data_IF_782769008311
#
_entry.id   IF_782769008311
#
_cell.length_a   1.000
_cell.length_b   1.000
_cell.length_c   1.000
_cell.angle_alpha   90.00
_cell.angle_beta   90.00
_cell.angle_gamma   90.00
#
_symmetry.space_group_name_H-M   'P 1'
#
loop_
_entity.id
_entity.type
_entity.pdbx_description
1 polymer ?
#
# COMPACT_ATOMS: atom_id res chain seq x y z
N UNK A 1 6.27 -21.79 8.03
CA UNK A 1 6.77 -20.72 6.91
C UNK A 1 6.35 -19.03 6.99
N UNK A 2 7.61 -18.56 7.51
CA UNK A 2 7.62 -17.24 7.86
C UNK A 2 7.47 -16.39 6.62
N UNK A 3 6.02 -15.60 7.23
CA UNK A 3 5.99 -14.37 6.42
C UNK A 3 7.37 -13.55 6.22
N UNK A 4 7.51 -13.33 5.15
CA UNK A 4 8.52 -12.83 4.65
C UNK A 4 8.76 -11.11 5.74
N UNK A 5 9.78 -11.58 6.44
CA UNK A 5 10.42 -10.40 7.06
C UNK A 5 10.31 -8.84 5.99
N UNK A 6 9.22 -7.71 6.69
CA UNK A 6 9.57 -6.44 5.73
C UNK A 6 11.05 -6.32 6.02
N UNK A 7 11.90 -5.73 4.93
CA UNK A 7 13.17 -5.52 4.91
C UNK A 7 12.83 -4.00 4.13
N UNK A 8 13.77 -2.83 4.45
CA UNK A 8 13.83 -2.04 3.53
C UNK A 8 15.54 -2.00 3.73
N UNK A 9 16.41 -2.38 2.20
CA UNK A 9 17.59 -1.61 2.36
C UNK A 9 17.63 -0.66 1.22
N UNK A 10 16.74 0.30 1.12
CA UNK A 10 16.98 1.03 0.05
C UNK A 10 17.90 2.46 0.32
N UNK A 11 18.00 2.32 2.16
CA UNK A 11 18.62 3.45 2.43
C UNK A 11 18.27 4.88 2.57
N UNK A 12 16.42 4.50 2.62
CA UNK A 12 15.89 6.09 2.77
C UNK A 12 14.38 5.40 3.07
N UNK A 13 14.15 5.96 3.77
CA UNK A 13 13.34 6.32 4.92
C UNK A 13 12.27 5.86 4.59
N UNK A 14 10.93 5.19 4.91
CA UNK A 14 9.71 4.47 3.95
C UNK A 14 8.57 5.25 4.29
N UNK A 15 7.33 5.28 3.53
CA UNK A 15 6.43 5.75 3.77
C UNK A 15 5.83 5.49 5.00
N UNK A 16 5.38 4.35 4.81
CA UNK A 16 4.82 3.79 6.31
C UNK A 16 5.94 4.70 7.90
N UNK A 17 7.15 4.44 7.75
CA UNK A 17 7.66 5.15 8.84
C UNK A 17 8.05 6.90 9.10
N UNK A 18 8.01 7.13 8.07
CA UNK A 18 7.44 8.15 7.84
C UNK A 18 5.93 8.64 8.91
N UNK A 19 4.81 8.57 8.41
CA UNK A 19 3.54 8.42 8.26
C UNK A 19 2.97 7.83 9.85
N UNK A 20 3.81 6.59 10.09
CA UNK A 20 3.84 6.31 11.74
C UNK A 20 3.72 7.24 12.86
N UNK A 21 4.00 8.42 12.97
CA UNK A 21 4.14 9.32 13.80
C UNK A 21 3.00 10.51 14.11
N UNK A 22 1.80 9.97 12.98
CA UNK A 22 0.80 10.46 12.91
C UNK A 22 -0.72 9.07 12.98
N UNK A 23 0.12 8.08 13.26
CA UNK A 23 -1.31 7.23 13.56
C UNK A 23 -0.99 6.59 15.07
N UNK A 24 -2.31 7.20 15.51
CA UNK A 24 -2.59 6.63 16.77
C UNK A 24 -2.55 5.09 16.69
N UNK A 25 -1.20 4.64 17.44
CA UNK A 25 -0.47 3.14 17.71
C UNK A 25 -0.96 1.96 18.80
N UNK A 26 -2.00 3.04 19.99
CA UNK A 26 -2.12 2.63 21.20
C UNK A 26 -3.24 1.90 21.50
N UNK A 27 -4.13 1.04 19.92
CA UNK A 27 -4.56 -0.22 19.90
C UNK A 27 -4.43 -1.06 19.04
N UNK A 28 -3.17 -0.62 18.54
CA UNK A 28 -2.79 -1.81 17.07
C UNK A 28 -1.94 -2.76 18.14
N UNK A 29 -2.73 -4.06 17.96
CA UNK A 29 -2.17 -5.58 18.72
C UNK A 29 -1.14 -6.18 17.11
N UNK A 30 -0.06 -6.82 17.30
CA UNK A 30 0.57 -7.31 16.97
C UNK A 30 -0.13 -8.46 15.91
N UNK A 31 -1.54 -8.81 16.24
CA UNK A 31 -2.65 -9.75 15.81
C UNK A 31 -2.85 -9.11 14.03
N UNK A 32 -3.54 -7.22 14.23
CA UNK A 32 -3.65 -7.24 13.73
C UNK A 32 -2.89 -6.76 12.10
N UNK A 33 -1.47 -6.43 12.41
CA UNK A 33 -0.59 -6.69 11.56
C UNK A 33 -0.09 -7.83 10.98
N UNK A 34 0.02 -8.95 11.69
CA UNK A 34 -0.36 -10.19 11.50
C UNK A 34 -1.47 -10.45 10.36
N UNK A 35 -2.84 -10.03 10.45
CA UNK A 35 -3.66 -10.39 9.71
C UNK A 35 -3.28 -9.24 8.42
N UNK A 36 -3.09 -8.32 8.47
CA UNK A 36 -2.63 -7.30 7.46
C UNK A 36 -1.64 -8.41 6.26
N UNK A 37 -0.61 -8.56 6.51
CA UNK A 37 0.55 -8.93 6.33
C UNK A 37 -0.02 -10.24 5.55
N UNK A 38 -0.71 -11.30 6.26
CA UNK A 38 -1.24 -12.68 5.56
C UNK A 38 -2.14 -12.42 4.56
N UNK A 39 -3.19 -11.17 4.85
CA UNK A 39 -3.88 -11.13 4.15
C UNK A 39 -3.50 -10.57 2.48
N UNK A 40 -2.39 -9.50 2.58
CA UNK A 40 -1.75 -9.08 1.40
C UNK A 40 -0.79 -10.04 1.20
N UNK A 41 -0.45 -10.86 1.72
CA UNK A 41 0.41 -12.43 1.13
C UNK A 41 -0.39 -13.26 0.15
N UNK A 42 -1.84 -13.14 0.52
CA UNK A 42 -2.50 -13.86 0.35
C UNK A 42 -3.05 -13.69 -1.64
N UNK A 43 -3.45 -12.19 -1.12
CA UNK A 43 -3.90 -11.12 -2.57
C UNK A 43 -2.59 -11.07 -3.22
N UNK A 44 -1.55 -11.35 -2.64
CA UNK A 44 -0.06 -11.00 -3.94
C UNK A 44 -0.09 -12.49 -4.43
N UNK A 45 -0.06 -13.33 -3.56
CA UNK A 45 -0.23 -14.76 -4.61
C UNK A 45 -1.42 -15.18 -5.72
N UNK A 46 -2.30 -14.17 -5.08
CA UNK A 46 -3.62 -14.54 -6.18
C UNK A 46 -3.11 -14.06 -7.71
N UNK A 47 -2.45 -12.81 -7.55
CA UNK A 47 -2.04 -12.13 -8.73
C UNK A 47 -1.28 -12.53 -9.73
N UNK A 48 -0.25 -13.01 -8.21
CA UNK A 48 0.71 -14.26 -9.39
C UNK A 48 0.64 -15.12 -9.77
N UNK A 49 -0.89 -15.71 -9.60
CA UNK A 49 -1.05 -17.02 -9.96
C UNK A 49 -0.18 -18.36 -9.17
N UNK A 50 -0.03 -18.06 -8.32
CA UNK A 50 0.57 -18.98 -7.50
C UNK A 50 0.12 -19.16 -5.85
N UNK A 51 0.21 -20.80 -5.63
CA UNK A 51 -0.37 -21.36 -5.00
C UNK A 51 -0.85 -20.94 -3.17
N UNK A 52 -1.63 -20.68 -2.89
CA UNK A 52 -1.95 -20.27 -1.17
C UNK A 52 -2.14 -21.39 -0.65
N UNK A 53 -2.00 -21.66 1.09
CA UNK A 53 -2.36 -22.78 1.88
C UNK A 53 -3.62 -21.84 1.96
N UNK A 54 -4.54 -22.95 2.35
CA UNK A 54 -6.15 -22.69 3.27
C UNK A 54 -6.15 -21.37 4.07
N UNK A 55 -6.43 -20.31 3.91
CA UNK A 55 -6.84 -19.53 5.15
C UNK A 55 -7.23 -19.84 6.36
N UNK A 56 -6.92 -19.06 7.35
CA UNK A 56 -7.74 -19.24 8.92
C UNK A 56 -9.15 -18.40 8.48
N UNK A 57 -10.50 -19.35 8.71
CA UNK A 57 -11.50 -18.49 8.59
C UNK A 57 -11.56 -17.41 9.10
N UNK A 58 -11.08 -16.64 10.13
CA UNK A 58 -11.48 -15.28 10.20
C UNK A 58 -10.53 -14.28 9.36
N UNK A 59 -9.79 -14.67 8.31
CA UNK A 59 -9.13 -13.74 7.43
C UNK A 59 -9.53 -13.83 6.21
N UNK A 60 -10.52 -14.96 5.81
CA UNK A 60 -11.18 -16.03 4.79
C UNK A 60 -11.72 -14.36 3.96
N UNK A 61 -12.55 -14.00 4.91
CA UNK A 61 -13.25 -12.84 4.40
C UNK A 61 -12.80 -11.43 3.60
N UNK A 62 -11.74 -11.37 4.06
CA UNK A 62 -10.89 -10.27 4.08
C UNK A 62 -10.24 -10.66 2.41
N UNK A 63 -9.77 -11.96 2.53
CA UNK A 63 -9.06 -12.56 0.85
C UNK A 63 -10.28 -12.49 -0.07
N UNK A 64 -11.21 -12.91 0.08
CA UNK A 64 -12.52 -13.11 -0.79
C UNK A 64 -12.70 -11.48 -1.15
N UNK A 65 -12.92 -10.76 -0.35
CA UNK A 65 -13.17 -9.26 -0.80
C UNK A 65 -12.11 -8.64 -1.59
N UNK A 66 -11.31 -9.38 -1.37
CA UNK A 66 -10.03 -8.62 -2.71
C UNK A 66 -10.20 -9.36 -3.50
N UNK A 67 -10.02 -10.47 -3.43
CA UNK A 67 -10.23 -11.29 -4.55
C UNK A 67 -11.30 -10.76 -5.75
N UNK A 68 -12.50 -10.66 -5.17
CA UNK A 68 -13.66 -10.28 -5.82
C UNK A 68 -13.40 -8.22 -6.53
N UNK A 69 -12.48 -8.18 -5.71
CA UNK A 69 -12.43 -6.62 -6.24
C UNK A 69 -11.31 -6.35 -7.40
N UNK A 70 -9.73 -7.53 -7.13
CA UNK A 70 -9.25 -7.40 -8.26
C UNK A 70 -9.24 -8.06 -9.35
N UNK A 71 -10.79 -9.20 -9.37
CA UNK A 71 -11.00 -9.95 -10.89
C UNK A 71 -12.41 -9.07 -11.45
N UNK A 72 -13.07 -7.93 -10.74
CA UNK A 72 -13.79 -7.11 -10.99
C UNK A 72 -13.31 -5.68 -11.58
N UNK A 73 -12.34 -5.73 -11.11
CA UNK A 73 -11.81 -3.49 -11.87
C UNK A 73 -10.30 -3.62 -12.37
N UNK A 74 -9.62 -5.17 -11.64
CA UNK A 74 -8.21 -5.22 -12.11
C UNK A 74 -8.17 -5.23 -13.58
N UNK A 75 -7.28 -4.69 -14.80
CA UNK A 75 -7.08 -5.31 -16.25
C UNK A 75 -6.07 -6.03 -16.26
N UNK A 76 -4.78 -5.13 -15.79
CA UNK A 76 -3.26 -5.30 -15.97
C UNK A 76 -2.84 -5.30 -14.71
N UNK A 77 -1.39 -6.32 -14.37
CA UNK A 77 -1.00 -5.74 -13.21
C UNK A 77 0.47 -5.23 -13.81
N UNK A 78 1.00 -4.54 -13.12
CA UNK A 78 1.80 -3.88 -14.00
C UNK A 78 3.27 -3.70 -12.44
N UNK A 79 2.95 -3.94 -11.29
CA UNK A 79 3.66 -4.62 -9.92
C UNK A 79 2.58 -5.05 -8.99
N UNK A 80 3.02 -5.71 -8.71
CA UNK A 80 2.38 -6.43 -7.20
C UNK A 80 3.17 -6.29 -5.76
N UNK A 81 3.63 -6.34 -4.93
CA UNK A 81 4.47 -6.13 -3.61
C UNK A 81 5.41 -7.31 -3.79
N UNK A 82 6.57 -7.46 -4.13
CA UNK A 82 7.25 -8.83 -3.92
C UNK A 82 8.79 -8.53 -2.87
N UNK A 83 8.83 -7.72 -1.61
CA UNK A 83 9.81 -7.52 -1.00
C UNK A 83 10.65 -6.10 -1.73
N UNK A 84 12.22 -6.71 -1.71
CA UNK A 84 12.77 -5.37 -2.05
C UNK A 84 12.82 -5.28 -3.61
N UNK A 85 12.55 -6.13 -3.96
CA UNK A 85 12.68 -6.04 -5.40
C UNK A 85 11.38 -5.35 -6.04
N UNK A 86 10.58 -4.72 -5.27
CA UNK A 86 9.27 -3.87 -5.93
C UNK A 86 9.21 -2.80 -4.85
N UNK A 87 10.50 -1.95 -4.54
CA UNK A 87 11.04 -1.05 -3.31
C UNK A 87 11.14 0.09 -4.85
N UNK A 88 10.02 1.05 -4.57
CA UNK A 88 10.24 2.41 -5.31
C UNK A 88 11.25 3.55 -4.68
N UNK A 89 11.87 4.25 -5.12
CA UNK A 89 12.82 5.83 -4.62
C UNK A 89 12.11 6.60 -5.01
N UNK A 90 12.17 8.01 -4.21
CA UNK A 90 12.69 9.45 -4.86
C UNK A 90 13.64 9.61 -4.41
N UNK A 91 15.08 9.43 -4.68
CA UNK A 91 16.69 10.53 -3.62
C UNK A 91 16.46 11.77 -3.67
N UNK A 92 15.28 12.26 -4.45
CA UNK A 92 15.43 13.57 -4.18
C UNK A 92 14.57 14.21 -3.00
N UNK A 93 13.60 13.68 -2.41
CA UNK A 93 13.00 14.33 -0.93
C UNK A 93 13.43 12.74 0.17
N UNK A 94 14.77 12.00 -0.53
CA UNK A 94 15.23 11.32 0.75
C UNK A 94 14.06 10.16 1.20
N UNK A 95 13.12 9.88 0.32
CA UNK A 95 11.95 8.75 0.73
C UNK A 95 11.75 7.02 -0.11
N UNK A 96 11.30 6.26 0.29
CA UNK A 96 11.02 4.91 -0.16
C UNK A 96 9.31 4.53 -0.16
N UNK A 97 8.99 3.66 -0.86
CA UNK A 97 7.95 2.91 -0.71
C UNK A 97 8.01 1.11 -1.11
N UNK A 98 7.18 0.90 -0.90
CA UNK A 98 6.31 -1.11 -1.47
C UNK A 98 4.57 -1.04 -1.72
N UNK A 99 4.60 -0.35 -2.33
CA UNK A 99 3.39 -0.45 -2.74
C UNK A 99 1.82 -1.81 -3.10
N UNK A 100 1.30 -1.84 -2.60
CA UNK A 100 0.38 -3.30 -2.68
C UNK A 100 0.55 -3.85 -3.81
N UNK A 101 -0.19 -2.79 -5.19
CA UNK A 101 -0.14 -2.90 -6.22
C UNK A 101 -0.22 -1.92 -7.13
N UNK A 102 0.38 -1.69 -8.37
CA UNK A 102 0.70 -1.29 -9.56
C UNK A 102 -0.42 -1.76 -10.50
N UNK A 103 -1.46 -1.11 -10.88
CA UNK A 103 -2.35 -1.95 -12.03
C UNK A 103 -2.90 -0.62 -12.88
N UNK A 104 -3.45 -0.96 -14.04
CA UNK A 104 -4.68 -0.28 -14.85
C UNK A 104 -6.11 -1.23 -14.64
N UNK A 105 -7.38 -0.23 -14.28
CA UNK A 105 -8.15 -0.50 -14.40
C UNK A 105 -9.21 -0.96 -15.47
N UNK A 106 -10.07 -1.81 -15.43
CA UNK A 106 -10.83 -2.22 -17.25
C UNK A 106 -11.61 -0.97 -17.42
N UNK A 107 -12.34 -0.09 -16.71
CA UNK A 107 -12.43 1.24 -16.72
C UNK A 107 -11.81 2.50 -17.08
N UNK A 108 -10.45 2.30 -16.37
CA UNK A 108 -9.27 3.66 -16.61
C UNK A 108 -7.56 2.86 -17.05
N UNK A 109 -7.51 2.80 -18.50
CA UNK A 109 -6.77 2.05 -19.08
C UNK A 109 -5.19 3.37 -17.86
N UNK A 110 -5.09 3.86 -17.75
CA UNK A 110 -3.87 4.58 -17.02
C UNK A 110 -3.35 3.84 -15.61
N UNK A 111 -1.86 3.79 -15.36
CA UNK A 111 -1.84 3.37 -14.16
C UNK A 111 -2.07 3.86 -13.35
N UNK A 112 -2.58 2.95 -11.94
CA UNK A 112 -2.58 3.46 -10.52
C UNK A 112 -1.92 2.96 -9.59
N UNK A 113 -2.22 3.17 -8.39
CA UNK A 113 -1.81 2.02 -6.82
C UNK A 113 -3.06 1.95 -6.26
N UNK A 114 -3.61 0.81 -6.48
CA UNK A 114 -4.41 -0.15 -5.10
C UNK A 114 -3.35 -0.40 -3.59
N UNK A 115 -4.23 0.19 -2.57
CA UNK A 115 -3.43 -0.18 -1.50
C UNK A 115 -3.90 -0.91 -0.08
N UNK A 116 -4.48 -2.11 -0.42
CA UNK A 116 -5.19 -2.52 0.84
C UNK A 116 -5.27 -2.65 1.99
N UNK A 117 -6.49 -2.44 2.53
CA UNK A 117 -6.88 -2.29 3.85
C UNK A 117 -7.80 -2.93 4.97
N UNK A 118 -7.16 -3.94 5.81
CA UNK A 118 -7.76 -4.83 6.92
C UNK A 118 -8.74 -4.32 7.46
N UNK A 119 -8.53 -2.90 7.46
CA UNK A 119 -9.46 -1.90 8.37
C UNK A 119 -10.96 -1.65 7.59
N UNK A 120 -12.34 -1.64 7.86
CA UNK A 120 -13.51 -0.82 7.54
C UNK A 120 -13.11 1.06 8.04
N UNK A 121 -12.54 1.12 9.08
CA UNK A 121 -12.55 1.95 9.48
C UNK A 121 -11.28 2.72 8.78
N UNK A 122 -12.06 4.03 7.68
CA UNK A 122 -11.21 5.47 7.32
C UNK A 122 -10.40 5.82 7.99
N UNK A 123 -8.80 6.06 7.92
CA UNK A 123 -8.10 6.68 8.18
C UNK A 123 -7.26 7.79 6.63
N UNK A 124 -7.22 9.28 7.85
CA UNK A 124 -6.60 10.12 6.64
C UNK A 124 -5.19 9.83 6.02
N UNK A 125 -4.25 9.30 7.49
CA UNK A 125 -3.22 8.94 6.66
C UNK A 125 -2.76 8.28 5.36
N UNK A 126 -3.94 7.56 5.14
CA UNK A 126 -3.76 6.55 3.81
C UNK A 126 -3.72 7.55 2.88
N UNK A 127 -4.40 8.52 2.44
CA UNK A 127 -4.23 9.58 1.31
C UNK A 127 -3.29 9.91 1.21
N UNK A 128 -2.29 10.93 2.66
CA UNK A 128 -0.76 10.44 2.38
C UNK A 128 -0.34 9.10 1.88
N UNK A 129 -0.42 8.16 1.95
CA UNK A 129 0.43 6.90 1.76
C UNK A 129 0.16 6.22 0.18
N UNK A 130 -0.76 6.40 0.17
CA UNK A 130 -1.02 6.47 -1.31
C UNK A 130 -0.88 7.59 -2.38
N UNK A 131 -0.78 8.72 -1.80
CA UNK A 131 -0.21 10.03 -2.88
C UNK A 131 1.73 9.85 -3.20
N UNK A 132 2.51 9.66 -1.91
CA UNK A 132 3.59 9.03 -2.05
C UNK A 132 4.09 8.07 -3.11
N UNK A 133 2.84 6.94 -2.65
CA UNK A 133 2.78 5.89 -3.82
C UNK A 133 2.81 6.07 -5.10
N UNK A 134 2.02 6.56 -5.43
CA UNK A 134 1.50 7.72 -6.48
C UNK A 134 2.93 8.37 -7.61
N UNK A 135 3.39 8.92 -6.33
CA UNK A 135 4.39 9.98 -7.25
C UNK A 135 5.42 8.98 -6.85
N UNK A 136 6.42 8.03 -6.66
CA UNK A 136 6.85 7.07 -6.60
C UNK A 136 6.54 6.20 -7.40
N UNK A 137 5.57 5.85 -8.22
CA UNK A 137 5.38 5.32 -9.19
C UNK A 137 5.57 6.10 -10.65
N UNK A 138 5.25 7.22 -10.45
CA UNK A 138 5.72 8.12 -11.53
C UNK A 138 7.18 8.21 -11.93
N UNK A 139 8.08 8.45 -10.44
CA UNK A 139 9.47 8.85 -10.80
C UNK A 139 9.80 7.47 -10.88
N UNK A 140 9.45 6.08 -11.18
CA UNK A 140 9.98 4.62 -11.50
C UNK A 140 9.63 4.26 -12.36
N UNK A 141 9.09 4.83 -13.32
CA UNK A 141 9.15 4.25 -15.18
C UNK A 141 7.44 4.66 -15.04
N UNK A 142 6.55 5.14 -14.43
CA UNK A 142 5.10 4.85 -14.68
C UNK A 142 4.78 6.22 -14.97
N UNK A 143 5.37 7.28 -15.34
CA UNK A 143 5.21 9.10 -15.30
C UNK A 143 3.49 9.46 -16.25
N UNK A 144 2.39 8.52 -16.21
CA UNK A 144 1.45 8.42 -16.79
C UNK A 144 0.00 7.90 -15.03
N UNK A 145 0.91 7.45 -14.39
CA UNK A 145 0.18 7.32 -13.22
C UNK A 145 -0.75 8.16 -12.85
N UNK A 146 -1.84 7.84 -12.71
CA UNK A 146 -3.24 8.98 -13.02
C UNK A 146 -4.06 8.99 -11.27
N UNK A 147 -4.01 8.01 -10.60
CA UNK A 147 -4.57 7.78 -9.99
C UNK A 147 -4.36 7.21 -8.45
N UNK A 148 -4.73 6.84 -7.25
CA UNK A 148 -4.24 5.62 -6.22
C UNK A 148 -5.87 6.28 -5.41
N UNK A 149 -6.00 4.38 -4.98
CA UNK A 149 -6.72 4.14 -3.32
C UNK A 149 -6.51 3.41 -2.66
N UNK A 150 -7.18 3.84 -1.71
CA UNK A 150 -7.00 2.88 -0.65
C UNK A 150 -8.17 1.73 -0.94
N UNK A 151 -8.08 0.65 -0.97
CA UNK A 151 -8.77 -0.23 -0.99
C UNK A 151 -9.61 -1.04 0.44
N UNK A 152 -10.61 -0.64 0.62
CA UNK A 152 -10.47 -1.25 2.21
C UNK A 152 -11.42 -2.92 1.94
N UNK A 153 -10.56 -3.85 2.18
CA UNK A 153 -10.66 -5.08 2.81
C UNK A 153 -11.66 -5.27 3.42
N UNK A 154 -13.18 -6.18 3.13
CA UNK A 154 -14.63 -6.57 4.07
C UNK A 154 -14.46 -7.56 4.51
N UNK A 155 -14.77 -8.11 5.70
CA UNK A 155 -14.14 -9.34 6.51
C UNK A 155 -15.29 -10.35 6.42
N UNK A 156 -16.42 -9.56 5.76
CA UNK A 156 -17.92 -10.46 5.01
C UNK A 156 -18.07 -11.03 3.84
N UNK A 157 -16.89 -10.71 3.56
CA UNK A 157 -16.84 -11.30 1.90
C UNK A 157 -17.09 -10.60 0.78
N UNK A 158 -17.71 -9.48 0.91
CA UNK A 158 -18.60 -8.57 -0.13
C UNK A 158 -16.95 -7.93 -0.89
N UNK A 159 -17.56 -7.30 -1.48
CA UNK A 159 -16.99 -6.96 -2.63
C UNK A 159 -15.80 -5.68 -1.94
N UNK A 160 -14.60 -5.51 -2.05
CA UNK A 160 -13.57 -4.04 -0.99
C UNK A 160 -14.72 -2.95 -1.49
N UNK A 161 -14.36 -1.89 -0.65
CA UNK A 161 -14.46 -0.43 -1.36
C UNK A 161 -13.34 0.56 -1.60
N UNK A 162 -13.26 0.76 -2.43
CA UNK A 162 -12.22 1.39 -3.03
C UNK A 162 -11.98 3.30 -3.06
N UNK A 163 -11.38 3.62 -2.31
CA UNK A 163 -11.60 5.27 -2.01
C UNK A 163 -10.54 6.02 -2.31
N UNK A 164 -10.87 6.08 -3.46
CA UNK A 164 -9.88 6.76 -4.78
C UNK A 164 -9.54 8.34 -3.78
N UNK A 165 -8.34 8.32 -4.14
CA UNK A 165 -7.69 9.78 -3.41
C UNK A 165 -8.12 11.25 -4.69
N UNK A 166 -8.57 12.22 -3.86
CA UNK A 166 -9.76 13.03 -4.95
C UNK A 166 -8.40 14.10 -5.37
N UNK A 167 -7.42 14.23 -4.65
CA UNK A 167 -6.47 15.90 -4.47
C UNK A 167 -5.39 14.59 -4.43
N UNK A 168 -4.55 13.90 -5.39
CA UNK A 168 -3.02 13.38 -5.05
C UNK A 168 -1.74 14.85 -5.09
N UNK A 169 -2.03 15.31 -5.66
CA UNK A 169 -1.30 16.93 -5.15
C UNK A 169 -1.09 17.31 -4.26
N UNK A 170 -2.09 17.48 -3.61
CA UNK A 170 -2.45 18.10 -2.15
C UNK A 170 -2.00 17.30 -1.11
N UNK A 171 -2.18 15.86 -1.06
CA UNK A 171 -1.91 14.72 -0.12
C UNK A 171 -0.33 14.19 -0.44
N UNK A 172 -0.18 14.40 -1.56
CA UNK A 172 1.50 14.42 -1.77
C UNK A 172 2.48 15.50 -1.05
N UNK A 173 1.96 16.65 -0.87
CA UNK A 173 2.42 18.26 -0.46
C UNK A 173 2.57 17.47 1.25
N UNK A 174 1.22 17.54 1.62
CA UNK A 174 1.21 17.06 3.07
C UNK A 174 2.16 15.77 3.82
N UNK A 175 2.19 14.79 2.50
CA UNK A 175 3.29 13.61 3.46
C UNK A 175 4.70 14.02 2.61
N UNK A 176 4.92 14.76 1.72
CA UNK A 176 6.32 15.93 1.67
C UNK A 176 6.90 16.77 3.20
N UNK A 177 5.88 17.40 3.33
CA UNK A 177 5.91 18.31 4.48
C UNK A 177 6.56 17.25 5.70
N UNK A 178 5.62 16.31 5.94
CA UNK A 178 5.56 15.47 7.09
C UNK A 178 6.80 14.47 6.98
N UNK A 179 7.49 13.84 5.81
CA UNK A 179 8.95 13.69 5.53
C UNK A 179 10.00 14.72 6.50
N UNK A 180 9.67 15.94 5.32
CA UNK A 180 10.61 17.27 5.68
C UNK A 180 11.09 17.27 7.00
N UNK A 181 9.70 17.12 8.00
CA UNK A 181 9.99 17.47 9.48
C UNK A 181 10.20 15.75 9.83
N UNK A 182 10.17 14.81 9.34
CA UNK A 182 10.37 13.55 10.16
C UNK A 182 12.06 13.70 9.84
N UNK A 183 12.31 13.75 8.96
CA UNK A 183 13.64 13.66 8.62
C UNK A 183 14.17 14.80 9.30
N UNK A 184 13.91 15.91 9.61
CA UNK A 184 13.76 16.67 10.63
C UNK A 184 14.17 16.91 11.61
N UNK A 185 13.76 15.98 12.65
CA UNK A 185 13.85 15.36 14.18
C UNK A 185 14.30 14.07 14.16
N UNK A 186 14.36 13.37 13.45
CA UNK A 186 14.76 11.38 13.79
C UNK A 186 16.22 11.92 13.65
N UNK A 187 16.80 11.89 12.59
CA UNK A 187 17.78 12.04 11.73
C UNK A 187 18.95 12.76 12.96
N UNK A 188 19.72 11.70 13.78
CA UNK A 188 20.30 12.25 14.68
C UNK A 188 21.89 13.26 14.07
N UNK A 189 21.96 14.31 13.77
CA UNK A 189 22.83 14.93 12.81
C UNK A 189 24.43 14.20 13.18
N UNK A 190 24.64 13.79 12.55
CA UNK A 190 25.68 13.06 12.91
C UNK A 190 26.85 13.30 12.10
#
# INVERSE_FOLDING_TARGET
MTIGEYSNRSGYDSTTQVLSQYVDTKWFKEEHAYRGSYVHNHLRNHLLGVWNMPAPTEYQGYIDSGKLWLDANVKDVLMVENGDKTRLVDPQHQYSGQPDLLCTLKLNPKPGIADWKTSIAYSVVWAGQCASYWNLARLNGYPDADWAAAVRLRQDGRIALANFIQNLPLELQYFLNANAAYRRYTLKLT
#
